data_IF_903935405964
#
_entry.id   IF_903935405964
#
_cell.length_a   1.000
_cell.length_b   1.000
_cell.length_c   1.000
_cell.angle_alpha   90.00
_cell.angle_beta   90.00
_cell.angle_gamma   90.00
#
_symmetry.space_group_name_H-M   'P 1'
#
loop_
_entity.id
_entity.type
_entity.pdbx_description
1 polymer ?
#
# COMPACT_ATOMS: atom_id res chain seq x y z
N UNK A 1 15.23 -6.17 12.03
CA UNK A 1 14.13 -5.20 12.60
C UNK A 1 13.09 -5.26 11.71
N UNK A 2 11.95 -5.27 11.75
CA UNK A 2 10.60 -5.23 10.75
C UNK A 2 10.57 -3.99 10.04
N UNK A 3 10.55 -3.92 9.26
CA UNK A 3 10.26 -2.63 8.40
C UNK A 3 9.26 -1.83 8.54
N UNK A 4 9.35 -0.60 9.11
CA UNK A 4 8.08 -0.01 8.93
C UNK A 4 6.93 -0.05 8.11
N UNK A 5 5.62 0.28 7.37
CA UNK A 5 4.91 0.14 6.37
C UNK A 5 5.21 1.26 5.92
N UNK A 6 5.93 2.46 6.26
CA UNK A 6 6.51 3.34 5.81
C UNK A 6 7.76 2.81 4.52
N UNK A 7 8.19 2.23 5.46
CA UNK A 7 10.01 2.35 4.56
C UNK A 7 9.70 1.44 3.68
N UNK A 8 8.50 0.06 3.62
CA UNK A 8 8.14 -0.93 3.07
C UNK A 8 7.55 0.23 1.59
N UNK A 9 6.74 1.13 1.83
CA UNK A 9 6.17 1.64 0.67
C UNK A 9 7.79 2.65 -0.34
N UNK A 10 8.63 3.34 0.43
CA UNK A 10 9.96 3.87 0.27
C UNK A 10 10.63 2.78 -0.74
N UNK A 11 10.58 1.62 -0.05
CA UNK A 11 11.35 0.62 -0.94
C UNK A 11 10.55 0.03 -1.66
N UNK A 12 9.10 -0.12 -2.28
CA UNK A 12 8.52 -0.07 -3.18
C UNK A 12 8.83 0.62 -4.48
N UNK A 13 8.78 2.19 -4.00
CA UNK A 13 9.25 2.99 -5.04
C UNK A 13 10.33 3.63 -5.48
N UNK A 14 11.39 2.83 -4.63
CA UNK A 14 12.79 2.91 -5.01
C UNK A 14 13.15 2.28 -6.35
N UNK A 15 12.66 1.17 -6.75
CA UNK A 15 12.64 0.27 -8.30
C UNK A 15 12.20 1.81 -9.38
N UNK A 16 11.34 2.56 -8.84
CA UNK A 16 11.05 3.77 -9.89
C UNK A 16 11.39 5.23 -9.61
N UNK A 17 12.44 5.39 -9.03
CA UNK A 17 13.13 6.25 -8.47
C UNK A 17 13.10 7.40 -9.79
N UNK A 18 13.56 6.86 -11.08
CA UNK A 18 13.56 7.77 -11.89
C UNK A 18 12.13 8.55 -12.50
N UNK A 19 10.98 7.73 -12.63
CA UNK A 19 9.50 8.28 -13.20
C UNK A 19 9.23 8.85 -11.70
N UNK A 20 9.52 8.96 -10.96
CA UNK A 20 9.19 9.45 -9.76
C UNK A 20 10.16 11.04 -9.46
N UNK A 21 11.33 10.95 -10.19
CA UNK A 21 11.74 12.56 -10.33
C UNK A 21 11.28 13.22 -11.38
N UNK A 22 11.13 12.64 -12.65
CA UNK A 22 9.99 13.46 -13.52
C UNK A 22 8.99 14.08 -13.52
N UNK A 23 8.39 12.99 -12.56
CA UNK A 23 6.88 13.55 -12.20
C UNK A 23 7.20 15.09 -11.17
N UNK A 24 8.12 14.62 -10.17
CA UNK A 24 7.93 16.07 -9.50
C UNK A 24 8.72 16.90 -9.81
N UNK A 25 9.69 16.81 -11.16
CA UNK A 25 10.33 18.46 -11.55
C UNK A 25 8.78 18.58 -12.60
N UNK A 26 7.96 17.90 -13.36
CA UNK A 26 6.99 18.64 -13.82
C UNK A 26 6.01 19.09 -13.27
N UNK A 27 5.62 18.89 -11.53
CA UNK A 27 5.04 19.21 -10.43
C UNK A 27 5.71 20.63 -10.46
N UNK A 28 6.95 20.93 -10.40
CA UNK A 28 7.61 21.53 -9.86
C UNK A 28 7.30 23.41 -11.03
N UNK A 29 7.43 22.80 -12.46
CA UNK A 29 7.48 23.74 -13.20
C UNK A 29 5.84 23.92 -13.61
N UNK A 30 5.04 22.82 -13.55
CA UNK A 30 3.64 23.44 -13.29
C UNK A 30 3.35 24.11 -12.02
N UNK A 31 3.66 24.26 -11.11
CA UNK A 31 3.71 25.31 -9.81
C UNK A 31 3.84 26.73 -10.32
N UNK A 32 5.52 27.10 -10.79
CA UNK A 32 5.71 27.74 -11.49
C UNK A 32 5.05 28.30 -12.36
N UNK A 33 4.37 27.61 -13.63
CA UNK A 33 3.33 28.26 -14.66
C UNK A 33 2.38 28.82 -14.40
N UNK A 34 1.78 27.88 -12.84
CA UNK A 34 0.52 28.57 -12.53
C UNK A 34 0.47 29.84 -11.24
N UNK A 35 2.06 30.33 -11.32
CA UNK A 35 1.76 32.07 -10.85
C UNK A 35 1.42 32.78 -11.78
N UNK A 36 1.91 31.87 -13.38
CA UNK A 36 1.63 33.28 -14.20
C UNK A 36 0.40 33.75 -14.71
N UNK A 37 -0.58 33.03 -13.57
CA UNK A 37 -2.00 33.85 -13.65
C UNK A 37 -2.20 35.14 -12.68
N UNK A 38 -1.97 34.92 -11.53
CA UNK A 38 -1.74 36.04 -10.63
C UNK A 38 -1.06 37.17 -10.94
N UNK A 39 0.50 36.94 -11.48
CA UNK A 39 1.53 37.81 -11.59
C UNK A 39 0.72 38.35 -12.95
N UNK A 40 0.08 37.73 -13.96
CA UNK A 40 -0.44 38.50 -15.08
C UNK A 40 -1.76 39.34 -14.91
N UNK A 41 -2.53 39.13 -14.14
CA UNK A 41 -3.29 39.75 -13.04
C UNK A 41 -2.86 41.12 -12.73
N UNK A 42 -1.99 40.83 -11.69
CA UNK A 42 -0.85 41.79 -11.28
C UNK A 42 -0.95 43.05 -11.99
N UNK A 43 -0.18 42.49 -13.44
CA UNK A 43 0.25 43.17 -14.29
C UNK A 43 -1.12 44.14 -15.32
N UNK A 44 -1.90 43.01 -15.80
CA UNK A 44 -3.17 43.97 -16.33
C UNK A 44 -3.82 44.92 -15.42
N UNK A 45 -4.10 45.04 -14.05
CA UNK A 45 -4.38 45.95 -13.04
C UNK A 45 -3.93 47.14 -13.03
N UNK A 46 -2.57 47.06 -13.04
CA UNK A 46 -1.37 48.08 -13.38
C UNK A 46 -1.97 48.67 -14.29
N UNK A 47 -1.86 48.19 -15.83
CA UNK A 47 -1.93 49.01 -17.18
C UNK A 47 -3.36 49.88 -16.54
N UNK A 48 -4.46 49.04 -16.30
CA UNK A 48 -5.85 49.23 -16.55
C UNK A 48 -5.77 50.50 -15.79
N UNK A 49 -5.27 50.42 -14.48
CA UNK A 49 -4.68 51.76 -13.19
C UNK A 49 -4.47 53.02 -14.41
N UNK A 50 -3.60 52.83 -14.65
CA UNK A 50 -2.67 53.86 -15.49
C UNK A 50 -3.46 54.20 -16.78
N UNK A 51 -4.49 53.98 -16.96
CA UNK A 51 -5.81 54.50 -17.83
C UNK A 51 -5.08 54.12 -19.92
N UNK A 52 -3.83 53.26 -19.64
CA UNK A 52 -3.32 52.93 -20.85
C UNK A 52 -3.73 51.61 -22.05
N UNK A 53 -4.43 51.98 -22.62
CA UNK A 53 -4.94 50.76 -23.50
C UNK A 53 -3.90 50.64 -25.01
N UNK A 54 -2.84 49.72 -24.16
CA UNK A 54 -1.74 49.57 -25.10
C UNK A 54 -1.52 47.96 -25.38
N UNK A 55 -0.88 48.02 -26.57
CA UNK A 55 -0.80 46.43 -26.99
C UNK A 55 0.15 45.74 -26.18
N UNK A 56 0.55 46.30 -25.12
CA UNK A 56 1.17 44.97 -23.92
C UNK A 56 0.34 44.52 -23.46
N UNK A 57 -1.22 45.02 -23.31
CA UNK A 57 -2.25 44.45 -22.23
C UNK A 57 -2.95 43.01 -23.30
N UNK A 58 -2.73 42.97 -24.99
CA UNK A 58 -3.03 41.79 -25.99
C UNK A 58 -1.95 40.81 -25.38
N UNK A 59 -0.18 41.32 -25.73
CA UNK A 59 0.67 40.53 -25.24
C UNK A 59 0.49 39.68 -24.23
N UNK A 60 0.45 40.62 -22.96
CA UNK A 60 0.48 40.06 -21.99
C UNK A 60 -0.84 38.76 -21.43
N UNK A 61 -2.38 38.89 -22.05
CA UNK A 61 -2.88 38.18 -21.83
C UNK A 61 -2.61 37.11 -23.06
N UNK A 62 -2.22 37.34 -24.23
CA UNK A 62 -1.24 36.04 -24.88
C UNK A 62 -0.19 34.84 -24.31
N UNK A 63 0.27 35.95 -23.43
CA UNK A 63 1.54 35.12 -22.37
C UNK A 63 1.03 34.09 -21.11
N UNK A 64 -0.28 35.08 -20.61
CA UNK A 64 -0.64 34.39 -19.26
C UNK A 64 -1.61 33.13 -19.48
N UNK A 65 -2.62 33.19 -21.39
CA UNK A 65 -2.86 32.46 -21.67
C UNK A 65 -1.98 30.92 -22.20
N UNK A 66 -0.73 31.53 -22.81
CA UNK A 66 -0.09 30.43 -23.49
C UNK A 66 0.30 29.39 -21.79
N UNK A 67 0.83 30.79 -20.74
CA UNK A 67 1.25 29.82 -19.20
C UNK A 67 0.08 28.88 -19.02
N UNK A 68 -1.20 29.05 -19.37
CA UNK A 68 -2.23 28.01 -18.56
C UNK A 68 -2.01 26.97 -19.36
N UNK A 69 -2.23 26.66 -21.13
CA UNK A 69 -1.56 25.73 -21.47
C UNK A 69 -1.03 24.85 -21.45
N UNK A 70 0.52 25.98 -21.31
CA UNK A 70 1.74 25.03 -21.08
C UNK A 70 1.32 24.03 -19.54
N UNK A 71 0.90 24.74 -18.31
CA UNK A 71 0.31 23.92 -17.19
C UNK A 71 -0.31 23.11 -17.24
N UNK A 72 -1.22 23.24 -18.00
CA UNK A 72 -2.42 22.11 -18.65
C UNK A 72 -1.58 21.02 -19.41
N UNK A 73 -0.43 21.00 -20.13
CA UNK A 73 0.34 19.93 -20.35
C UNK A 73 1.45 18.89 -20.09
N UNK A 74 1.78 19.87 -18.38
CA UNK A 74 2.59 19.12 -17.58
C UNK A 74 1.89 18.50 -16.55
N UNK A 75 0.66 18.94 -16.70
CA UNK A 75 -0.80 17.80 -15.89
C UNK A 75 -0.62 16.66 -16.74
N UNK A 76 -0.87 16.84 -17.95
CA UNK A 76 -1.29 15.40 -18.73
C UNK A 76 -0.34 14.76 -18.76
N UNK A 77 1.19 15.08 -18.77
CA UNK A 77 2.33 14.76 -18.86
C UNK A 77 2.46 14.18 -17.34
N UNK A 78 1.87 14.67 -16.27
CA UNK A 78 1.86 13.68 -14.66
C UNK A 78 1.42 13.04 -14.60
N UNK A 79 0.20 12.83 -15.08
CA UNK A 79 -1.14 11.79 -15.40
C UNK A 79 -0.93 10.68 -16.17
N UNK A 80 0.24 10.90 -16.89
CA UNK A 80 0.51 9.68 -17.78
C UNK A 80 1.77 8.90 -17.26
N UNK A 81 2.88 9.69 -16.34
CA UNK A 81 4.12 8.75 -16.11
C UNK A 81 3.60 8.06 -14.63
N UNK A 82 2.00 8.76 -13.79
CA UNK A 82 1.26 8.38 -13.05
C UNK A 82 0.77 7.06 -13.38
N UNK A 83 -0.32 6.87 -14.66
CA UNK A 83 -0.69 5.50 -15.26
C UNK A 83 0.24 4.51 -15.31
N UNK A 84 1.27 4.70 -15.98
CA UNK A 84 2.34 3.90 -16.06
C UNK A 84 2.98 3.25 -15.23
N UNK A 85 3.25 4.11 -13.90
CA UNK A 85 3.62 3.39 -12.33
C UNK A 85 2.75 2.85 -11.79
N UNK A 86 1.14 2.96 -12.26
CA UNK A 86 0.27 2.10 -11.58
C UNK A 86 0.23 0.80 -12.01
N UNK A 87 0.09 1.01 -13.63
CA UNK A 87 0.13 -0.81 -14.36
C UNK A 87 1.52 -1.10 -14.01
N UNK A 88 2.75 -0.79 -13.77
CA UNK A 88 3.79 -1.77 -13.45
C UNK A 88 3.72 -2.38 -11.87
N UNK A 89 3.15 -1.56 -10.90
CA UNK A 89 2.90 -2.25 -9.49
C UNK A 89 1.55 -3.32 -9.69
N UNK A 90 0.79 -2.83 -10.45
CA UNK A 90 -0.07 -4.10 -11.06
C UNK A 90 0.44 -5.60 -11.44
N UNK A 91 1.60 -5.18 -12.40
CA UNK A 91 1.86 -5.94 -13.11
C UNK A 91 3.50 -6.58 -12.39
N UNK A 92 4.11 -6.26 -11.34
CA UNK A 92 5.04 -6.25 -10.18
C UNK A 92 4.17 -6.96 -9.00
N UNK A 93 2.80 -7.19 -8.44
CA UNK A 93 2.46 -7.60 -7.48
C UNK A 93 2.15 -8.89 -8.15
N UNK A 94 1.21 -8.82 -9.37
CA UNK A 94 0.38 -9.87 -9.86
C UNK A 94 1.48 -11.69 -10.55
N UNK A 95 3.29 -10.91 -10.27
CA UNK A 95 4.12 -11.76 -10.72
C UNK A 95 4.47 -12.56 -9.59
N UNK A 96 4.50 -11.37 -9.00
CA UNK A 96 5.33 -11.61 -7.27
C UNK A 96 4.59 -12.79 -6.49
N UNK A 97 3.41 -13.03 -6.49
CA UNK A 97 1.88 -13.73 -5.76
C UNK A 97 1.52 -14.88 -6.42
N UNK A 98 2.20 -14.83 -8.25
CA UNK A 98 1.91 -15.73 -8.50
C UNK A 98 3.38 -16.82 -8.40
N UNK A 99 4.66 -16.30 -8.09
CA UNK A 99 5.84 -16.75 -7.93
C UNK A 99 5.97 -17.59 -6.61
N UNK A 100 5.52 -16.45 -5.83
CA UNK A 100 5.59 -16.89 -4.37
C UNK A 100 4.81 -17.98 -3.60
N UNK A 101 3.73 -18.18 -4.03
CA UNK A 101 2.41 -18.50 -3.38
C UNK A 101 2.45 -20.04 -4.03
N UNK A 102 3.18 -20.71 -5.27
CA UNK A 102 3.64 -22.25 -4.66
C UNK A 102 4.78 -21.92 -4.47
N UNK A 103 5.48 -21.61 -3.69
CA UNK A 103 7.03 -21.80 -2.79
C UNK A 103 6.60 -21.26 -1.61
N UNK A 104 5.46 -20.72 -1.05
CA UNK A 104 5.38 -20.74 0.50
C UNK A 104 6.29 -21.81 1.44
N UNK A 105 6.92 -21.63 2.25
CA UNK A 105 7.35 -22.91 2.73
C UNK A 105 5.42 -23.88 3.93
N UNK A 106 5.98 -24.60 3.75
CA UNK A 106 4.34 -25.06 4.69
C UNK A 106 4.63 -24.89 6.38
N UNK A 107 5.86 -24.76 6.73
CA UNK A 107 5.53 -24.00 7.86
C UNK A 107 5.19 -23.17 8.49
N UNK A 108 5.47 -22.15 7.54
CA UNK A 108 5.02 -20.72 7.74
C UNK A 108 3.36 -20.45 7.34
N UNK A 109 3.15 -20.89 6.73
CA UNK A 109 1.19 -21.13 5.86
C UNK A 109 0.42 -22.13 6.96
N UNK A 110 1.15 -22.63 7.70
CA UNK A 110 0.17 -23.77 8.76
C UNK A 110 -0.81 -22.84 9.62
N UNK A 111 -1.76 -23.30 9.46
CA UNK A 111 -3.30 -22.51 10.13
C UNK A 111 -3.33 -21.44 9.39
N UNK A 112 -3.02 -20.79 8.73
CA UNK A 112 -3.66 -19.92 7.93
C UNK A 112 -4.39 -20.42 6.26
N UNK A 113 -5.33 -20.35 5.86
CA UNK A 113 -6.30 -20.45 4.80
C UNK A 113 -5.50 -20.12 3.61
N UNK A 114 -4.65 -20.50 2.39
CA UNK A 114 -3.74 -19.97 1.53
C UNK A 114 -4.84 -19.34 0.47
N UNK A 115 -6.01 -19.10 0.33
CA UNK A 115 -6.71 -18.99 -0.62
C UNK A 115 -7.55 -17.56 0.05
N UNK A 116 -7.30 -17.32 1.13
CA UNK A 116 -7.60 -15.91 1.90
C UNK A 116 -6.20 -14.94 1.48
N UNK A 117 -5.10 -15.41 1.50
CA UNK A 117 -3.95 -14.57 1.49
C UNK A 117 -4.17 -13.99 0.23
N UNK A 118 -5.15 -14.79 -0.79
CA UNK A 118 -5.06 -14.29 -2.16
C UNK A 118 -5.62 -12.63 -2.20
N UNK A 119 -6.96 -12.62 -1.21
CA UNK A 119 -7.51 -11.53 -1.13
C UNK A 119 -6.60 -9.93 -0.92
N UNK A 120 -5.60 -10.56 -0.25
CA UNK A 120 -4.88 -9.34 -0.01
C UNK A 120 -3.91 -8.73 -1.48
N UNK A 121 -4.06 -9.55 -2.62
CA UNK A 121 -3.98 -9.01 -4.22
C UNK A 121 -4.42 -7.84 -4.51
N UNK A 122 -5.84 -7.61 -3.65
CA UNK A 122 -6.87 -6.37 -4.06
C UNK A 122 -6.25 -5.40 -3.62
N UNK A 123 -5.70 -5.52 -2.30
CA UNK A 123 -5.06 -4.46 -1.99
C UNK A 123 -4.01 -3.25 -2.76
N UNK A 124 -3.41 -4.23 -3.43
CA UNK A 124 -2.85 -3.80 -4.89
C UNK A 124 -3.84 -2.36 -5.83
N UNK A 125 -4.93 -2.49 -5.84
CA UNK A 125 -5.78 -1.81 -6.62
C UNK A 125 -5.79 -0.26 -5.65
N UNK A 126 -5.87 -0.32 -4.25
CA UNK A 126 -6.14 0.64 -3.12
C UNK A 126 -4.70 1.55 -3.20
N UNK A 127 -3.02 0.23 -3.84
CA UNK A 127 -1.98 1.07 -3.73
C UNK A 127 -2.18 1.89 -5.13
N UNK A 128 -2.52 1.29 -6.20
CA UNK A 128 -2.44 2.19 -7.26
C UNK A 128 -3.00 3.40 -7.34
N UNK A 129 -4.56 3.21 -6.94
CA UNK A 129 -5.47 4.46 -7.05
C UNK A 129 -4.65 5.77 -5.85
N UNK A 130 -4.16 5.38 -4.97
CA UNK A 130 -3.73 5.95 -3.38
C UNK A 130 -2.05 6.84 -4.40
N UNK A 131 -1.67 5.79 -4.56
CA UNK A 131 -0.26 6.13 -5.34
C UNK A 131 -0.10 7.30 -5.84
N UNK A 132 -0.96 7.71 -6.99
CA UNK A 132 -1.75 8.57 -8.07
C UNK A 132 -2.11 9.83 -7.24
N UNK A 133 -2.65 10.18 -6.66
CA UNK A 133 -2.96 10.85 -5.81
C UNK A 133 -1.81 11.46 -4.88
N UNK A 134 -1.08 10.74 -4.34
CA UNK A 134 -0.04 10.93 -3.19
C UNK A 134 1.07 11.53 -4.34
N UNK A 135 1.02 10.88 -5.34
CA UNK A 135 2.57 11.56 -6.30
C UNK A 135 2.18 12.54 -6.96
N UNK A 136 0.30 12.75 -7.60
CA UNK A 136 0.31 14.09 -8.48
C UNK A 136 -0.37 15.65 -7.24
N UNK A 137 -1.17 14.67 -5.73
CA UNK A 137 -2.23 16.40 -5.48
C UNK A 137 -0.73 16.35 -4.51
N UNK A 138 -0.13 15.34 -3.99
CA UNK A 138 0.46 15.82 -2.62
C UNK A 138 1.87 16.59 -3.24
N UNK A 139 2.57 16.33 -3.87
CA UNK A 139 3.70 16.77 -4.40
C UNK A 139 3.47 17.87 -5.73
N UNK A 140 2.17 18.08 -6.08
CA UNK A 140 1.90 19.64 -6.70
C UNK A 140 1.78 19.98 -5.95
N UNK A 141 0.75 20.09 -4.48
CA UNK A 141 -0.07 21.10 -3.76
C UNK A 141 1.07 21.43 -2.66
N UNK A 142 1.98 20.49 -2.58
CA UNK A 142 3.30 21.00 -1.52
C UNK A 142 4.43 22.13 -2.76
N UNK A 143 4.71 21.62 -3.84
CA UNK A 143 5.54 22.49 -4.52
C UNK A 143 4.67 23.95 -4.64
N UNK A 144 3.34 23.70 -4.96
CA UNK A 144 2.57 25.06 -4.79
C UNK A 144 2.52 26.01 -3.65
N UNK A 145 2.26 25.14 -2.71
CA UNK A 145 2.46 26.33 -1.45
C UNK A 145 3.78 27.07 -0.98
N UNK A 146 5.38 26.00 -1.74
CA UNK A 146 6.46 26.19 -1.50
C UNK A 146 6.80 27.54 -2.37
N UNK A 147 6.26 27.48 -3.47
CA UNK A 147 6.47 28.32 -4.61
C UNK A 147 5.56 29.95 -4.31
N UNK A 148 4.43 29.50 -4.00
CA UNK A 148 3.42 30.39 -3.74
C UNK A 148 3.44 31.71 -2.46
N UNK A 149 4.69 30.76 -1.37
CA UNK A 149 4.86 31.25 0.27
C UNK A 149 6.09 31.96 -0.24
N UNK A 150 7.45 31.72 -1.41
CA UNK A 150 8.00 32.79 -1.84
C UNK A 150 7.68 33.94 -2.41
N UNK A 151 6.69 33.63 -3.58
CA UNK A 151 6.18 34.45 -4.38
C UNK A 151 5.78 35.91 -3.20
N UNK A 152 4.94 35.69 -2.40
CA UNK A 152 4.22 36.27 -1.68
C UNK A 152 5.11 37.43 -0.67
N UNK A 153 6.28 36.29 -0.17
CA UNK A 153 7.42 37.42 0.62
C UNK A 153 8.03 38.31 0.10
N UNK A 154 7.88 38.32 -1.23
CA UNK A 154 8.14 39.31 -1.95
C UNK A 154 7.55 41.06 -2.24
N UNK A 155 6.33 40.61 -1.97
CA UNK A 155 5.26 41.58 -1.60
C UNK A 155 5.28 42.42 -0.48
N UNK A 156 5.50 41.29 0.81
CA UNK A 156 5.11 42.63 2.23
C UNK A 156 5.96 41.58 2.95
N UNK A 157 6.63 41.66 4.11
CA UNK A 157 6.85 41.25 4.93
C UNK A 157 6.06 40.16 5.83
N UNK A 158 4.81 41.06 6.14
CA UNK A 158 3.54 40.36 6.72
C UNK A 158 3.43 38.88 5.99
N UNK A 159 3.13 38.42 4.57
CA UNK A 159 3.16 37.26 4.29
C UNK A 159 3.97 36.02 4.47
N UNK A 160 5.34 36.72 5.27
CA UNK A 160 6.00 35.64 5.52
C UNK A 160 5.68 35.30 7.36
N UNK A 161 5.14 36.07 7.76
CA UNK A 161 4.21 35.40 8.99
C UNK A 161 3.32 34.29 9.04
N UNK A 162 2.12 34.49 7.69
CA UNK A 162 0.97 33.95 7.19
C UNK A 162 2.04 32.84 6.58
N UNK A 163 3.13 32.77 5.88
CA UNK A 163 3.65 31.51 5.36
C UNK A 163 4.00 31.05 6.80
N UNK A 164 4.57 30.73 7.61
CA UNK A 164 5.62 30.14 8.73
C UNK A 164 4.06 29.51 9.60
N UNK A 165 3.12 30.70 9.63
CA UNK A 165 1.81 30.02 10.50
C UNK A 165 0.98 29.06 9.64
N UNK A 166 1.25 29.11 8.55
CA UNK A 166 0.73 27.68 7.71
C UNK A 166 1.30 26.50 7.81
N UNK A 167 2.66 26.56 7.93
CA UNK A 167 3.71 25.71 7.88
C UNK A 167 3.87 24.96 8.97
N UNK A 168 3.67 25.74 10.47
CA UNK A 168 3.53 25.38 11.70
C UNK A 168 2.30 24.48 11.91
N UNK A 169 1.27 24.87 11.65
CA UNK A 169 -0.28 24.44 11.11
C UNK A 169 -0.45 23.10 10.63
N UNK A 170 0.05 22.83 9.27
CA UNK A 170 0.34 22.05 8.36
C UNK A 170 1.15 20.85 9.17
N UNK A 171 2.40 21.39 9.33
CA UNK A 171 2.63 20.26 10.36
C UNK A 171 2.54 19.61 11.70
N UNK A 172 2.13 20.60 12.66
CA UNK A 172 1.12 20.36 13.88
C UNK A 172 -0.01 18.91 13.73
N UNK A 173 -0.56 19.92 12.25
CA UNK A 173 -1.64 18.85 12.18
C UNK A 173 -1.24 17.50 11.75
N UNK A 174 -0.07 17.31 11.23
CA UNK A 174 0.21 16.18 10.56
C UNK A 174 0.98 15.38 11.27
N UNK A 175 1.60 15.90 12.15
CA UNK A 175 2.54 15.12 13.52
C UNK A 175 1.52 14.36 14.71
N UNK A 176 -0.13 15.44 15.17
CA UNK A 176 -0.52 14.56 15.58
C UNK A 176 -1.90 13.83 15.34
N UNK A 177 -2.02 13.94 14.12
CA UNK A 177 -2.82 12.84 13.59
C UNK A 177 -2.69 11.98 12.71
N UNK A 178 -1.48 12.01 12.13
CA UNK A 178 -0.76 11.12 11.35
C UNK A 178 -0.58 9.62 11.69
N UNK A 179 -0.21 9.58 12.70
CA UNK A 179 0.00 8.15 13.66
C UNK A 179 -1.29 7.90 14.03
N UNK A 180 -2.40 8.51 14.77
CA UNK A 180 -3.78 7.93 15.03
C UNK A 180 -4.63 7.88 13.57
N UNK A 181 -4.44 8.29 12.64
CA UNK A 181 -4.89 8.28 10.97
C UNK A 181 -4.42 6.44 10.78
N UNK A 182 -3.37 6.21 10.53
CA UNK A 182 -3.03 4.94 10.06
C UNK A 182 -3.16 3.91 11.33
N UNK A 183 -3.39 4.10 12.22
CA UNK A 183 -3.88 2.88 13.23
C UNK A 183 -4.94 2.67 12.87
N UNK A 184 -6.07 3.72 12.79
CA UNK A 184 -7.71 4.08 12.90
C UNK A 184 -7.12 3.29 11.78
N UNK A 185 -7.07 3.32 10.32
CA UNK A 185 -6.98 2.98 9.11
C UNK A 185 -6.84 1.49 9.15
N UNK A 186 -5.76 1.45 9.98
CA UNK A 186 -5.36 -0.43 9.98
C UNK A 186 -5.74 -1.39 10.43
N UNK A 187 -6.77 -0.92 11.85
CA UNK A 187 -7.63 -1.49 12.51
C UNK A 187 -9.44 -1.60 11.85
N UNK A 188 -9.70 -0.81 10.96
CA UNK A 188 -10.61 -0.85 10.49
C UNK A 188 -10.84 -1.54 8.77
N UNK A 189 -10.00 -1.53 8.53
CA UNK A 189 -9.25 -2.52 7.30
C UNK A 189 -9.29 -3.79 8.12
N UNK A 190 -8.85 -4.27 9.29
CA UNK A 190 -8.40 -5.88 9.75
C UNK A 190 -10.46 -6.25 9.93
N UNK A 191 -10.89 -5.04 10.22
CA UNK A 191 -12.33 -5.57 10.70
C UNK A 191 -13.01 -6.26 9.31
N UNK A 192 -13.04 -5.00 7.65
CA UNK A 192 -13.43 -5.47 6.56
C UNK A 192 -12.68 -7.17 6.29
N UNK A 193 -11.81 -7.10 6.80
CA UNK A 193 -11.38 -8.85 6.25
C UNK A 193 -11.96 -9.92 6.91
N UNK A 194 -12.17 -9.09 8.20
CA UNK A 194 -13.20 -10.54 8.93
C UNK A 194 -14.09 -10.69 8.58
N UNK A 195 -15.34 -9.77 8.00
CA UNK A 195 -16.52 -9.38 7.52
C UNK A 195 -16.16 -10.78 6.20
N UNK A 196 -15.58 -10.33 5.26
CA UNK A 196 -14.93 -10.94 4.08
C UNK A 196 -14.56 -12.37 4.28
N UNK A 197 -13.84 -12.68 5.13
CA UNK A 197 -13.49 -14.28 5.83
C UNK A 197 -14.82 -14.62 6.12
N UNK A 198 -15.99 -14.33 6.71
CA UNK A 198 -17.24 -14.64 7.62
C UNK A 198 -17.82 -14.99 6.31
N UNK A 199 -18.09 -13.89 5.36
CA UNK A 199 -19.05 -14.20 4.04
C UNK A 199 -17.96 -15.71 3.26
N UNK A 200 -16.96 -16.00 3.30
CA UNK A 200 -16.30 -16.80 2.36
C UNK A 200 -16.66 -17.84 3.06
N UNK A 201 -16.80 -18.42 4.26
CA UNK A 201 -17.37 -19.18 5.45
C UNK A 201 -18.19 -19.73 4.96
N UNK A 202 -19.40 -18.64 5.41
CA UNK A 202 -20.82 -18.78 4.83
C UNK A 202 -21.13 -19.19 3.24
N UNK A 203 -20.26 -19.10 2.41
CA UNK A 203 -20.04 -19.47 0.68
C UNK A 203 -19.37 -20.83 0.61
N UNK A 204 -18.90 -21.59 1.97
CA UNK A 204 -17.90 -22.90 1.20
C UNK A 204 -18.71 -23.71 2.72
N UNK A 205 -19.77 -23.52 3.72
CA UNK A 205 -20.43 -24.29 4.10
C UNK A 205 -21.80 -23.96 3.79
N UNK A 206 -22.07 -23.59 2.75
CA UNK A 206 -23.21 -23.50 2.54
C UNK A 206 -24.72 -24.51 2.54
N UNK A 207 -24.04 -25.42 2.11
CA UNK A 207 -24.94 -26.68 2.29
C UNK A 207 -24.72 -27.38 3.86
N UNK A 208 -24.37 -26.76 4.47
CA UNK A 208 -24.43 -27.22 6.19
C UNK A 208 -25.76 -25.90 6.60
N UNK A 209 -25.91 -24.32 6.14
CA UNK A 209 -26.13 -23.81 6.58
C UNK A 209 -28.17 -24.43 6.04
N UNK A 210 -28.23 -24.33 4.86
CA UNK A 210 -29.59 -24.57 4.20
C UNK A 210 -29.76 -25.94 5.10
N UNK A 211 -29.07 -27.10 5.35
CA UNK A 211 -29.23 -27.91 5.78
C UNK A 211 -29.79 -27.66 7.68
N UNK A 212 -29.44 -26.79 8.22
CA UNK A 212 -29.34 -26.59 9.07
C UNK A 212 -30.70 -25.51 9.43
N UNK A 213 -31.04 -25.09 8.14
CA UNK A 213 -33.22 -24.55 8.09
C UNK A 213 -32.70 -22.60 8.82
N UNK A 214 -33.69 -22.43 9.39
CA UNK A 214 -33.60 -21.43 9.62
C UNK A 214 -33.00 -21.09 10.81
N UNK A 215 -31.16 -20.70 10.54
CA UNK A 215 -30.71 -20.38 11.73
C UNK A 215 -30.42 -19.19 11.56
N UNK A 216 -30.24 -18.29 12.85
CA UNK A 216 -29.97 -16.57 12.31
C UNK A 216 -28.82 -16.42 12.58
N UNK A 217 -27.94 -17.20 12.75
CA UNK A 217 -26.06 -17.36 13.29
C UNK A 217 -25.46 -16.57 12.40
N UNK A 218 -25.36 -16.80 10.94
CA UNK A 218 -24.81 -16.12 9.65
C UNK A 218 -25.68 -14.04 10.23
N UNK A 219 -26.38 -13.57 10.30
CA UNK A 219 -26.71 -12.54 10.54
C UNK A 219 -26.29 -12.18 12.12
N UNK A 220 -26.61 -12.69 12.89
CA UNK A 220 -26.19 -12.73 14.15
C UNK A 220 -24.32 -12.20 14.08
N UNK A 221 -23.93 -12.93 14.04
CA UNK A 221 -22.29 -12.81 13.64
C UNK A 221 -21.66 -11.66 12.37
N UNK A 222 -22.73 -11.58 11.43
CA UNK A 222 -22.60 -10.69 10.29
C UNK A 222 -22.98 -9.10 11.23
N UNK A 223 -23.95 -8.87 12.00
CA UNK A 223 -23.97 -7.63 12.81
C UNK A 223 -22.85 -7.59 13.65
N UNK A 224 -22.31 -8.48 14.68
CA UNK A 224 -21.35 -8.51 15.82
C UNK A 224 -20.24 -7.94 14.88
N UNK A 225 -19.75 -8.33 13.81
CA UNK A 225 -18.56 -7.63 13.03
C UNK A 225 -18.40 -6.37 11.91
N UNK A 226 -19.95 -6.59 11.74
CA UNK A 226 -20.28 -5.09 10.99
C UNK A 226 -20.27 -3.80 12.39
N UNK A 227 -21.01 -4.10 13.45
CA UNK A 227 -20.81 -2.89 14.47
C UNK A 227 -19.49 -2.32 14.23
N UNK A 228 -18.64 -3.54 15.25
CA UNK A 228 -17.41 -3.33 14.95
C UNK A 228 -16.15 -2.59 13.61
N UNK A 229 -16.77 -2.96 12.79
CA UNK A 229 -16.50 -2.18 11.90
C UNK A 229 -16.89 -0.97 11.75
N UNK A 230 -18.15 -0.71 12.06
CA UNK A 230 -18.84 0.60 12.05
C UNK A 230 -17.90 1.66 13.45
N UNK A 231 -17.61 1.08 14.59
CA UNK A 231 -17.26 1.90 15.51
C UNK A 231 -15.73 1.82 15.02
N UNK A 232 -14.59 0.95 14.70
CA UNK A 232 -13.32 1.86 14.05
C UNK A 232 -13.57 2.68 12.80
N UNK A 233 -13.99 2.59 11.45
CA UNK A 233 -14.65 3.46 10.91
C UNK A 233 -15.19 5.16 11.40
N UNK A 234 -16.00 4.87 11.89
CA UNK A 234 -16.43 6.20 12.99
C UNK A 234 -15.06 6.67 13.66
N UNK A 235 -14.32 5.53 14.42
CA UNK A 235 -12.75 6.22 14.84
C UNK A 235 -11.78 7.10 13.93
N UNK A 236 -11.83 6.20 12.61
CA UNK A 236 -10.96 7.06 11.91
C UNK A 236 -11.50 8.22 10.90
N UNK A 237 -12.91 8.06 10.96
CA UNK A 237 -13.47 9.94 10.18
C UNK A 237 -13.24 10.82 11.16
N UNK A 238 -13.31 10.42 12.34
CA UNK A 238 -13.69 11.56 13.47
C UNK A 238 -12.10 12.36 13.47
N UNK A 239 -10.73 11.53 12.57
CA UNK A 239 -9.44 11.96 12.83
C UNK A 239 -9.58 12.93 11.52
N UNK A 240 -9.60 12.16 10.36
CA UNK A 240 -10.08 12.81 9.17
C UNK A 240 -11.26 14.41 9.49
N UNK A 241 -12.08 14.11 10.28
CA UNK A 241 -12.96 15.39 9.80
C UNK A 241 -12.27 17.02 11.24
N UNK A 242 -11.35 15.63 11.81
CA UNK A 242 -10.70 16.79 12.82
C UNK A 242 -9.59 17.46 11.75
N UNK A 243 -8.74 17.28 11.07
CA UNK A 243 -8.19 17.32 10.05
C UNK A 243 -8.87 18.36 9.45
N UNK A 244 -9.95 18.15 8.76
CA UNK A 244 -10.75 19.12 8.05
C UNK A 244 -11.01 20.40 7.94
N UNK A 245 -11.42 20.26 9.73
CA UNK A 245 -11.99 21.44 10.14
C UNK A 245 -10.95 21.96 10.49
N UNK A 246 -9.73 22.45 11.00
CA UNK A 246 -8.92 22.76 11.36
C UNK A 246 -8.35 23.59 9.87
N UNK A 247 -8.19 22.73 8.91
CA UNK A 247 -7.40 23.74 7.65
C UNK A 247 -9.05 24.93 6.95
N UNK A 248 -9.77 24.28 7.38
CA UNK A 248 -11.07 25.47 7.26
C UNK A 248 -11.53 26.38 7.76
N UNK A 249 -11.11 26.28 9.14
CA UNK A 249 -11.15 26.92 10.17
C UNK A 249 -9.68 28.07 10.34
N UNK A 250 -9.08 27.54 9.92
CA UNK A 250 -7.69 28.76 9.31
C UNK A 250 -7.78 29.18 7.99
N UNK A 251 -8.13 28.39 7.13
CA UNK A 251 -8.76 29.62 5.81
C UNK A 251 -9.72 30.42 5.97
N UNK A 252 -10.63 30.72 7.06
CA UNK A 252 -11.79 31.61 7.21
C UNK A 252 -10.85 32.46 7.95
N UNK A 253 -9.98 32.28 8.82
CA UNK A 253 -9.28 33.49 9.87
C UNK A 253 -7.90 34.14 8.54
N UNK A 254 -7.62 33.34 8.00
CA UNK A 254 -6.94 33.85 6.68
C UNK A 254 -7.47 34.51 6.10
N UNK A 255 -8.86 34.07 5.32
CA UNK A 255 -9.39 34.79 4.46
C UNK A 255 -9.89 36.87 5.27
N UNK A 256 -10.43 36.64 6.38
CA UNK A 256 -10.30 37.33 7.01
C UNK A 256 -8.79 38.60 7.60
N UNK A 257 -8.21 38.02 7.91
CA UNK A 257 -7.06 38.42 7.98
C UNK A 257 -6.26 39.40 6.61
N UNK A 258 -6.79 38.75 5.74
CA UNK A 258 -6.16 39.41 4.31
C UNK A 258 -7.22 40.32 3.87
N UNK A 259 -8.64 40.04 3.84
CA UNK A 259 -9.26 41.13 3.64
C UNK A 259 -8.86 42.63 4.94
N UNK A 260 -8.58 42.44 6.01
CA UNK A 260 -8.59 43.99 6.98
C UNK A 260 -6.90 44.52 6.44
N UNK A 261 -6.15 43.21 7.12
CA UNK A 261 -4.95 43.92 6.78
C UNK A 261 -4.33 43.93 5.29
N UNK A 262 -4.46 43.38 4.81
CA UNK A 262 -4.61 43.53 3.12
C UNK A 262 -4.98 44.76 2.65
N UNK A 263 -6.12 45.06 2.64
CA UNK A 263 -7.24 46.37 2.57
C UNK A 263 -6.17 47.73 2.96
N UNK A 264 -5.73 47.33 4.66
CA UNK A 264 -5.32 48.56 5.25
C UNK A 264 -3.84 49.02 4.60
N UNK A 265 -2.73 48.11 4.37
CA UNK A 265 -1.69 48.29 3.43
C UNK A 265 -1.56 49.04 2.17
N UNK A 266 -3.02 48.71 1.53
CA UNK A 266 -3.73 49.72 0.20
C UNK A 266 -3.90 50.91 0.68
N UNK A 267 -4.65 50.82 1.76
CA UNK A 267 -4.64 52.33 1.96
C UNK A 267 -3.50 53.27 2.10
N UNK A 268 -2.62 52.45 3.17
CA UNK A 268 -1.07 53.19 3.63
C UNK A 268 -0.37 53.48 2.90
N UNK A 269 -0.54 52.70 1.51
CA UNK A 269 0.19 52.73 0.05
C UNK A 269 1.14 51.76 0.46
N UNK A 270 1.63 50.92 0.96
CA UNK A 270 2.55 50.25 1.28
C UNK A 270 2.73 49.03 -0.05
N UNK A 271 1.32 48.88 -0.58
CA UNK A 271 0.98 47.54 -1.27
C UNK A 271 0.53 48.65 -2.71
N UNK A 272 0.61 48.38 -4.03
CA UNK A 272 -0.36 49.02 -4.90
C UNK A 272 -1.88 47.85 -5.22
N UNK A 273 -3.12 48.37 -5.79
CA UNK A 273 -4.22 47.56 -5.86
C UNK A 273 -3.96 46.28 -6.72
N UNK A 274 -2.98 46.06 -7.73
CA UNK A 274 -2.19 45.11 -8.66
C UNK A 274 -1.45 44.37 -7.67
N UNK A 275 -0.84 44.41 -6.70
CA UNK A 275 -0.54 43.66 -6.00
C UNK A 275 -1.15 43.24 -4.59
N UNK A 276 -1.81 43.76 -4.62
CA UNK A 276 -3.49 43.11 -3.27
C UNK A 276 -4.23 42.31 -4.18
N UNK A 277 -4.40 41.96 -5.03
CA UNK A 277 -5.36 41.37 -5.94
C UNK A 277 -4.76 39.86 -6.76
N UNK A 278 -3.23 40.23 -6.57
CA UNK A 278 -2.95 38.99 -7.04
C UNK A 278 -2.19 38.06 -6.00
N UNK A 279 -1.96 38.78 -4.44
CA UNK A 279 -1.54 38.45 -3.28
C UNK A 279 -3.44 37.69 -2.81
N UNK A 280 -4.12 38.31 -2.83
CA UNK A 280 -5.39 37.31 -2.62
C UNK A 280 -5.29 36.25 -3.47
N UNK A 281 -4.91 35.80 -4.87
CA UNK A 281 -5.49 34.87 -5.84
C UNK A 281 -4.20 33.91 -5.28
N UNK A 282 -2.91 34.47 -5.13
CA UNK A 282 -2.06 33.58 -4.39
C UNK A 282 -1.76 32.71 -3.81
N UNK A 283 -2.69 33.78 -1.99
CA UNK A 283 -3.10 32.88 -0.76
C UNK A 283 -4.41 31.84 -1.23
N UNK A 284 -5.29 32.28 -2.11
CA UNK A 284 -6.70 31.33 -2.48
C UNK A 284 -5.88 30.20 -3.21
N UNK A 285 -4.85 30.22 -3.99
CA UNK A 285 -3.90 28.93 -4.39
C UNK A 285 -3.36 28.47 -3.68
N UNK A 286 -2.88 28.85 -2.41
CA UNK A 286 -1.68 28.48 -1.18
C UNK A 286 -3.26 27.24 -0.52
N UNK A 287 -4.39 28.36 0.09
CA UNK A 287 -4.93 27.78 0.90
C UNK A 287 -5.72 26.05 0.48
N UNK A 288 -6.03 25.94 -0.93
CA UNK A 288 -6.69 24.74 -1.78
C UNK A 288 -5.76 23.72 -1.79
N UNK A 289 -4.13 24.19 -2.21
CA UNK A 289 -3.04 23.37 -1.96
C UNK A 289 -2.79 23.20 -0.48
N UNK A 290 -3.14 23.54 0.39
CA UNK A 290 -3.28 23.50 1.39
C UNK A 290 -4.46 22.09 2.01
N UNK A 291 -5.78 22.38 1.64
CA UNK A 291 -6.96 21.86 1.89
C UNK A 291 -6.43 20.34 1.28
N UNK A 292 -6.20 20.09 -0.06
CA UNK A 292 -5.66 19.02 -1.00
C UNK A 292 -5.40 18.25 -0.45
N UNK A 293 -3.36 18.68 0.12
CA UNK A 293 -2.45 18.27 0.97
C UNK A 293 -3.19 17.43 1.93
N UNK A 294 -4.55 18.06 2.95
CA UNK A 294 -5.18 17.11 3.83
C UNK A 294 -6.23 16.23 3.55
N UNK A 295 -6.52 16.63 2.27
CA UNK A 295 -7.85 15.63 2.03
C UNK A 295 -6.43 14.29 1.45
N UNK A 296 -5.81 14.19 0.98
CA UNK A 296 -4.58 13.48 0.67
C UNK A 296 -4.21 12.24 1.47
N UNK A 297 -4.52 13.03 2.91
CA UNK A 297 -4.40 11.96 4.16
C UNK A 297 -4.87 10.89 4.44
N UNK A 298 -6.29 10.59 3.98
CA UNK A 298 -6.80 9.41 3.74
C UNK A 298 -6.24 8.44 3.02
N UNK A 299 -6.30 8.76 1.56
CA UNK A 299 -5.58 7.88 0.59
C UNK A 299 -3.64 7.73 1.16
N UNK A 300 -3.19 8.51 1.72
CA UNK A 300 -1.92 7.89 2.10
C UNK A 300 -2.14 7.14 3.37
N UNK A 301 -3.04 6.94 4.22
CA UNK A 301 -3.40 5.99 5.21
C UNK A 301 -3.60 4.77 4.23
N UNK A 302 -4.84 4.88 3.57
CA UNK A 302 -5.53 3.74 3.00
C UNK A 302 -4.02 2.77 2.37
N UNK A 303 -3.21 3.42 1.49
CA UNK A 303 -2.14 3.02 0.81
C UNK A 303 -0.63 2.22 1.83
N UNK A 304 -0.50 3.11 2.99
CA UNK A 304 0.34 2.29 3.82
C UNK A 304 -0.39 0.86 4.35
N UNK A 305 -1.91 1.63 4.79
CA UNK A 305 -2.55 -0.01 5.36
C UNK A 305 -2.43 -1.15 4.18
N UNK A 306 -2.56 -0.89 2.98
CA UNK A 306 -2.90 -1.92 1.52
C UNK A 306 -1.06 -2.41 1.55
N UNK A 307 -0.15 -1.45 2.01
CA UNK A 307 1.22 -1.98 1.68
C UNK A 307 1.79 -2.85 3.02
N UNK A 308 0.93 -2.89 3.63
CA UNK A 308 1.39 -3.54 5.33
C UNK A 308 0.53 -5.30 4.84
N UNK A 309 -0.50 -5.00 4.30
CA UNK A 309 -1.21 -5.69 4.31
C UNK A 309 -0.41 -6.95 3.16
N UNK A 310 -0.22 -6.06 1.96
CA UNK A 310 -0.03 -7.44 0.85
C UNK A 310 1.68 -7.61 1.08
N UNK A 311 2.54 -6.69 2.33
CA UNK A 311 4.12 -7.53 2.92
C UNK A 311 3.53 -8.94 3.34
N UNK A 312 2.20 -8.54 4.32
CA UNK A 312 2.00 -9.70 4.92
C UNK A 312 2.12 -11.06 4.17
N UNK A 313 1.47 -10.85 3.18
CA UNK A 313 2.14 -12.16 2.36
C UNK A 313 3.52 -12.40 1.48
N UNK A 314 3.88 -11.28 1.27
CA UNK A 314 5.08 -11.03 0.21
C UNK A 314 6.69 -11.15 1.34
N UNK A 315 5.94 -11.02 2.85
CA UNK A 315 7.16 -11.31 3.76
C UNK A 315 7.15 -13.38 4.44
N UNK A 316 6.51 -13.99 3.55
CA UNK A 316 6.02 -15.21 3.99
C UNK A 316 7.12 -16.01 3.36
N UNK A 317 8.06 -16.92 4.54
CA UNK A 317 9.23 -17.39 3.74
C UNK A 317 8.91 -18.43 2.83
N UNK A 318 9.98 -18.22 1.79
CA UNK A 318 9.74 -19.79 0.56
C UNK A 318 10.70 -20.49 0.91
N UNK A 319 10.31 -21.73 0.66
CA UNK A 319 10.99 -22.75 0.69
C UNK A 319 12.31 -22.88 0.18
N UNK A 320 13.58 -23.37 0.45
CA UNK A 320 14.55 -23.14 0.24
C UNK A 320 14.94 -24.36 -0.29
N UNK A 321 15.55 -24.35 -1.84
CA UNK A 321 15.76 -25.24 -2.40
C UNK A 321 17.40 -25.51 -1.73
N UNK A 322 17.40 -26.57 -0.68
CA UNK A 322 19.22 -26.62 0.02
C UNK A 322 19.64 -27.54 -0.56
N UNK A 323 19.22 -28.79 -1.21
CA UNK A 323 19.78 -29.76 -2.20
C UNK A 323 20.44 -29.62 -3.73
N UNK A 324 21.96 -29.82 -3.47
CA UNK A 324 22.07 -29.14 -4.81
C UNK A 324 22.27 -30.49 -5.69
N UNK A 325 22.23 -31.70 -5.47
CA UNK A 325 21.71 -33.30 -6.20
C UNK A 325 20.62 -33.10 -6.92
N UNK A 326 20.68 -33.31 -8.18
CA UNK A 326 19.61 -33.40 -9.00
C UNK A 326 18.91 -34.68 -8.37
N UNK A 327 17.66 -35.27 -8.71
CA UNK A 327 16.85 -36.02 -8.29
C UNK A 327 17.14 -37.38 -9.50
N UNK A 328 16.69 -36.62 -10.67
CA UNK A 328 16.76 -37.32 -12.22
C UNK A 328 18.50 -37.68 -12.55
N UNK A 329 19.05 -37.38 -11.95
CA UNK A 329 21.04 -37.88 -12.10
C UNK A 329 21.08 -39.33 -11.49
N UNK A 330 19.75 -39.83 -10.26
CA UNK A 330 19.92 -40.82 -9.76
C UNK A 330 19.11 -41.75 -10.14
N UNK A 331 20.02 -43.31 -10.45
CA UNK A 331 19.44 -44.36 -11.03
C UNK A 331 18.65 -44.91 -9.93
N UNK A 332 17.39 -44.70 -10.73
CA UNK A 332 16.13 -45.39 -9.86
C UNK A 332 16.03 -46.45 -9.96
N UNK A 333 16.47 -47.03 -11.17
CA UNK A 333 15.53 -48.28 -11.85
C UNK A 333 13.92 -48.29 -12.03
N UNK A 334 13.41 -49.67 -11.12
CA UNK A 334 12.05 -49.79 -11.05
C UNK A 334 11.45 -48.68 -10.21
N UNK A 335 11.75 -47.93 -9.58
CA UNK A 335 11.47 -46.68 -8.62
C UNK A 335 12.63 -46.40 -7.11
N UNK A 336 12.61 -45.65 -6.80
CA UNK A 336 13.79 -45.15 -6.04
C UNK A 336 13.13 -46.19 -4.19
N UNK A 337 14.72 -46.63 -3.71
CA UNK A 337 14.12 -47.01 -1.90
C UNK A 337 13.92 -46.52 -1.55
N UNK A 338 13.28 -46.17 -0.10
CA UNK A 338 13.26 -45.03 1.04
C UNK A 338 13.67 -45.76 2.11
N UNK A 339 14.89 -45.05 2.96
CA UNK A 339 14.88 -45.21 3.73
C UNK A 339 14.73 -44.48 5.13
N UNK A 340 14.18 -44.41 5.89
CA UNK A 340 13.52 -43.66 7.26
C UNK A 340 14.63 -44.32 8.59
N UNK A 341 15.41 -43.14 8.87
CA UNK A 341 16.46 -43.66 9.91
C UNK A 341 16.18 -42.38 11.11
N UNK A 342 15.81 -42.98 11.98
CA UNK A 342 15.25 -42.04 13.57
C UNK A 342 14.45 -40.98 13.42
N UNK A 343 13.93 -41.12 12.61
CA UNK A 343 12.69 -39.97 11.98
C UNK A 343 11.81 -39.70 12.96
N UNK A 344 12.32 -38.52 13.40
CA UNK A 344 10.79 -38.45 14.41
C UNK A 344 10.51 -36.86 13.77
N UNK A 345 8.81 -36.20 13.99
CA UNK A 345 8.17 -35.50 13.94
C UNK A 345 7.35 -34.76 15.05
N UNK A 346 7.55 -33.63 15.22
CA UNK A 346 6.75 -33.35 16.59
C UNK A 346 5.85 -31.94 15.84
N UNK A 347 4.36 -32.24 16.43
CA UNK A 347 3.59 -30.37 16.02
C UNK A 347 4.13 -29.88 15.37
N UNK A 348 3.61 -28.72 15.31
CA UNK A 348 4.99 -27.48 15.18
C UNK A 348 4.47 -26.88 16.07
N UNK A 349 2.99 -26.59 16.52
CA UNK A 349 3.13 -26.01 18.09
C UNK A 349 4.07 -26.63 19.31
N UNK A 350 5.10 -27.56 18.92
CA UNK A 350 5.90 -28.16 20.03
C UNK A 350 5.23 -29.16 21.27
N UNK A 351 4.11 -29.59 21.06
CA UNK A 351 3.54 -29.66 21.84
C UNK A 351 3.25 -31.00 22.04
N UNK A 352 3.04 -31.45 20.54
CA UNK A 352 2.59 -33.26 20.41
C UNK A 352 3.51 -33.87 19.42
N UNK A 353 4.50 -34.89 20.38
CA UNK A 353 5.07 -35.91 19.02
C UNK A 353 4.68 -36.88 18.36
N UNK A 354 4.43 -36.66 17.03
CA UNK A 354 3.58 -37.68 16.29
C UNK A 354 3.77 -38.31 15.22
N UNK A 355 5.57 -38.78 15.23
CA UNK A 355 6.21 -39.25 15.18
C UNK A 355 7.46 -39.90 15.82
N UNK A 356 7.82 -40.99 16.44
CA UNK A 356 8.97 -41.08 16.85
C UNK A 356 9.67 -42.43 16.60
N UNK A 357 11.51 -42.02 16.89
CA UNK A 357 12.41 -43.10 16.26
C UNK A 357 11.95 -43.90 14.99
N UNK A 358 11.49 -43.48 14.33
CA UNK A 358 10.83 -44.35 13.14
C UNK A 358 11.69 -44.51 12.05
N UNK A 359 12.47 -46.38 12.11
CA UNK A 359 12.93 -46.59 11.38
C UNK A 359 12.13 -47.44 10.29
N UNK A 360 12.37 -47.22 8.95
CA UNK A 360 11.81 -48.21 8.11
C UNK A 360 12.68 -48.21 6.73
N UNK A 361 12.77 -49.25 6.29
CA UNK A 361 13.39 -49.37 4.62
C UNK A 361 12.29 -50.27 3.76
N UNK A 362 12.01 -49.23 2.68
CA UNK A 362 10.83 -49.37 1.38
C UNK A 362 11.76 -49.59 0.60
N UNK A 363 12.23 -51.26 0.00
CA UNK A 363 13.09 -51.32 -1.44
C UNK A 363 12.62 -50.53 -2.63
N UNK A 364 13.13 -50.60 -3.81
CA UNK A 364 12.75 -50.52 -4.77
C UNK A 364 11.94 -51.36 -5.53
N UNK A 365 10.71 -50.69 -6.03
CA UNK A 365 9.54 -51.29 -6.61
C UNK A 365 8.59 -52.02 -5.67
N UNK A 366 8.77 -51.83 -4.42
CA UNK A 366 7.71 -52.23 -3.51
C UNK A 366 6.74 -51.35 -3.19
N UNK A 367 5.64 -52.64 -2.75
CA UNK A 367 4.24 -51.98 -2.78
C UNK A 367 3.93 -51.90 -1.17
N UNK A 368 3.71 -50.99 -0.66
CA UNK A 368 3.58 -50.86 0.81
C UNK A 368 2.26 -50.53 1.77
N UNK A 369 2.00 -50.62 2.42
CA UNK A 369 0.33 -50.49 2.81
C UNK A 369 0.52 -49.66 4.55
N UNK A 370 0.34 -48.85 4.78
CA UNK A 370 0.74 -48.26 6.08
C UNK A 370 -0.96 -48.39 6.65
N UNK A 371 -1.00 -49.08 7.77
CA UNK A 371 -2.32 -49.15 8.15
C UNK A 371 -2.64 -48.90 9.68
N UNK A 372 -3.65 -48.25 10.38
CA UNK A 372 -3.51 -48.14 12.18
C UNK A 372 -4.74 -47.17 12.26
N UNK A 373 -4.24 -46.67 13.72
CA UNK A 373 -5.56 -46.11 14.18
C UNK A 373 -5.85 -44.74 13.59
N UNK A 374 -6.84 -44.14 13.58
CA UNK A 374 -7.09 -42.62 12.99
C UNK A 374 -6.45 -41.65 14.17
N UNK A 375 -5.46 -40.46 13.82
CA UNK A 375 -4.85 -39.77 14.74
C UNK A 375 -2.97 -40.45 14.72
N UNK A 376 -2.83 -41.89 14.40
CA UNK A 376 -1.63 -42.34 14.63
C UNK A 376 -0.36 -41.95 13.93
N UNK A 377 -0.80 -40.65 12.59
CA UNK A 377 0.45 -40.12 12.24
C UNK A 377 0.85 -40.58 10.60
N UNK A 378 -0.52 -41.46 10.38
CA UNK A 378 -0.18 -41.78 8.54
C UNK A 378 -0.04 -40.80 7.73
N UNK A 379 -0.79 -39.73 7.58
CA UNK A 379 -0.74 -38.64 6.68
C UNK A 379 0.35 -38.27 7.02
N UNK A 380 0.62 -37.89 8.20
CA UNK A 380 2.35 -36.99 8.45
C UNK A 380 3.36 -38.13 7.93
N UNK A 381 3.07 -39.23 8.08
CA UNK A 381 4.46 -40.03 7.32
C UNK A 381 4.50 -39.68 6.22
N UNK A 382 3.18 -39.86 5.48
CA UNK A 382 3.22 -39.75 3.51
C UNK A 382 3.56 -38.30 3.38
N UNK A 383 2.86 -36.91 4.05
CA UNK A 383 3.84 -36.15 3.62
C UNK A 383 5.25 -35.97 3.42
N UNK A 384 5.92 -36.98 4.87
CA UNK A 384 7.43 -36.66 5.11
C UNK A 384 8.29 -37.51 4.05
N UNK A 385 7.46 -38.18 3.31
CA UNK A 385 7.44 -39.25 2.54
C UNK A 385 7.77 -38.49 0.87
N UNK A 386 6.65 -37.84 0.86
CA UNK A 386 6.37 -36.76 -0.18
C UNK A 386 7.09 -35.66 0.12
N UNK A 387 7.84 -35.58 0.80
CA UNK A 387 9.12 -34.11 1.13
C UNK A 387 8.39 -32.65 1.24
N UNK A 388 6.93 -32.73 1.59
CA UNK A 388 6.26 -31.57 1.99
C UNK A 388 6.71 -31.34 3.29
N UNK A 389 6.51 -32.46 4.43
CA UNK A 389 6.97 -31.83 5.79
C UNK A 389 8.89 -31.76 6.03
N UNK A 390 9.00 -31.99 6.37
CA UNK A 390 10.63 -31.63 7.06
C UNK A 390 10.85 -32.44 8.49
N UNK A 391 11.74 -33.21 8.64
CA UNK A 391 11.30 -34.01 9.79
C UNK A 391 12.17 -33.01 11.15
N UNK A 392 11.83 -33.59 12.53
CA UNK A 392 12.08 -32.49 13.53
C UNK A 392 13.54 -33.02 13.95
N UNK A 393 13.57 -34.68 13.84
CA UNK A 393 15.29 -34.70 13.63
C UNK A 393 14.99 -36.10 12.94
N UNK A 394 16.49 -36.92 12.86
CA UNK A 394 15.89 -38.10 12.06
C UNK A 394 16.15 -37.69 10.27
N UNK A 395 16.11 -38.45 9.44
CA UNK A 395 16.23 -38.31 8.15
C UNK A 395 15.36 -39.20 7.35
N UNK A 396 15.23 -38.91 6.30
CA UNK A 396 14.53 -39.51 4.86
C UNK A 396 15.16 -39.59 3.82
N UNK A 397 15.78 -40.60 3.40
CA UNK A 397 16.66 -40.66 2.45
C UNK A 397 16.06 -41.85 1.12
N UNK A 398 16.68 -41.52 0.26
CA UNK A 398 16.22 -41.47 -1.68
C UNK A 398 17.28 -42.29 -2.48
N UNK A 399 17.73 -43.87 -2.84
CA UNK A 399 18.68 -44.33 -3.22
C UNK A 399 19.66 -44.31 -1.85
N UNK A 400 19.81 -44.11 -1.15
CA UNK A 400 20.96 -43.55 0.02
C UNK A 400 21.71 -42.18 0.40
N UNK A 401 20.40 -41.26 -0.66
CA UNK A 401 20.73 -39.25 -0.44
C UNK A 401 19.95 -39.70 0.48
N UNK A 402 20.58 -38.03 1.98
CA UNK A 402 19.60 -37.95 2.40
C UNK A 402 18.70 -36.92 2.13
N UNK A 403 17.22 -36.68 1.79
CA UNK A 403 16.57 -35.56 1.55
C UNK A 403 16.97 -34.02 0.98
N UNK A 404 17.46 -33.92 1.96
CA UNK A 404 18.04 -32.77 2.36
C UNK A 404 19.12 -32.36 1.34
N UNK A 405 19.85 -33.38 0.98
CA UNK A 405 21.07 -33.21 0.02
C UNK A 405 20.59 -32.97 -1.02
N UNK A 406 19.38 -33.03 -1.74
CA UNK A 406 18.34 -33.54 -3.07
C UNK A 406 17.77 -32.31 -3.25
N UNK A 407 17.93 -31.97 -4.60
CA UNK A 407 17.13 -31.00 -5.22
C UNK A 407 15.25 -31.18 -4.99
N UNK A 408 14.72 -30.22 -4.07
CA UNK A 408 13.76 -30.49 -3.33
C UNK A 408 12.45 -30.66 -4.55
N UNK A 409 12.68 -29.66 -5.52
CA UNK A 409 11.78 -29.29 -6.62
C UNK A 409 12.04 -30.15 -7.93
N UNK A 410 13.28 -31.34 -8.03
CA UNK A 410 13.29 -31.96 -8.79
C UNK A 410 12.73 -33.30 -8.25
N UNK A 411 13.21 -33.47 -6.85
CA UNK A 411 12.75 -34.82 -5.88
C UNK A 411 11.25 -34.85 -6.13
N UNK A 412 10.41 -33.39 -5.85
CA UNK A 412 8.91 -33.60 -6.04
C UNK A 412 8.46 -34.15 -7.54
N UNK A 413 9.39 -33.67 -8.19
CA UNK A 413 9.05 -34.00 -9.85
C UNK A 413 8.51 -35.50 -9.68
N UNK A 414 9.79 -36.03 -9.46
CA UNK A 414 9.51 -37.27 -9.84
C UNK A 414 8.49 -38.52 -8.82
N UNK A 415 7.93 -37.46 -7.66
CA UNK A 415 6.98 -38.29 -6.65
C UNK A 415 5.87 -37.97 -7.22
N UNK A 416 4.69 -39.11 -7.51
CA UNK A 416 3.20 -38.98 -7.51
C UNK A 416 2.40 -38.75 -6.08
N UNK A 417 1.64 -37.93 -5.48
CA UNK A 417 0.66 -38.00 -4.32
C UNK A 417 -0.44 -37.62 -4.73
N UNK A 418 -1.23 -38.32 -4.05
CA UNK A 418 -2.72 -37.74 -4.03
C UNK A 418 -3.56 -37.97 -2.65
N UNK A 419 -3.54 -36.99 -1.81
CA UNK A 419 -4.12 -36.59 -0.89
C UNK A 419 -5.37 -36.15 -0.78
N UNK A 420 -6.54 -36.98 -0.44
CA UNK A 420 -7.97 -36.17 -0.27
C UNK A 420 -7.65 -34.51 1.10
N UNK A 421 -7.82 -33.79 0.21
CA UNK A 421 -8.28 -32.54 0.68
C UNK A 421 -9.13 -32.25 1.50
#
# INVERSE_FOLDING_TARGET
MKKNAFQKFVAMLAEDRRDIAYLYSYALFYSLVNLSLPLGIQAIVGLIQAGTVSTNWIILSAVVTIGVIVGGILQVMQLSISEILQQRIFTRAAFEFTYRIPRFQNTSIRGKYPPELINRFFDTLNVQKGLSKILMDFSSSAMQILIGLVLLSTYHPFFITFGIALIVLLTAILYYTGPRGLESSMNESTYKYKIAHWLKEIARTMDTFKRAGHTELPLERTDGLVEKYLEHRKRHWRVLIFQYANIVGFKALVTLGLLILGGLLVIQNEINIGQFVASEIVIILIINSAEKLILTMEPIYDVLTAVEKISSVTDIPLEEDQGTVPFSQIDTGMGASVELNDLCYTSQDGTLPILRHLNLVIPSGARAVITGKNGSGKSTLLRLLAVQYEPTSGNVSFNGHASGNLNTADLRYHVGDCFLS
#
